data_IF_508852747727
#
_entry.id   IF_508852747727
#
_cell.length_a   1.000
_cell.length_b   1.000
_cell.length_c   1.000
_cell.angle_alpha   90.00
_cell.angle_beta   90.00
_cell.angle_gamma   90.00
#
_symmetry.space_group_name_H-M   'P 1'
#
loop_
_entity.id
_entity.type
_entity.pdbx_description
1 polymer ?
#
# COMPACT_ATOMS: atom_id res chain seq x y z
N UNK A 1 -14.89 -22.94 -38.35
CA UNK A 1 -15.22 -23.45 -36.80
C UNK A 1 -14.13 -22.15 -35.98
N UNK A 2 -12.97 -21.74 -36.12
CA UNK A 2 -11.84 -20.48 -35.34
C UNK A 2 -12.36 -19.50 -35.04
N UNK A 3 -12.41 -18.90 -36.29
CA UNK A 3 -12.79 -17.60 -37.02
C UNK A 3 -13.91 -17.07 -36.00
N UNK A 4 -14.84 -18.09 -36.27
CA UNK A 4 -16.14 -17.42 -35.52
C UNK A 4 -16.04 -17.17 -34.38
N UNK A 5 -15.80 -18.40 -33.30
CA UNK A 5 -15.32 -18.16 -31.94
C UNK A 5 -14.46 -16.80 -31.78
N UNK A 6 -13.62 -16.26 -32.43
CA UNK A 6 -12.52 -15.15 -31.75
C UNK A 6 -13.37 -13.97 -32.20
N UNK A 7 -14.33 -13.87 -33.40
CA UNK A 7 -15.45 -12.66 -33.48
C UNK A 7 -16.54 -12.45 -32.25
N UNK A 8 -17.18 -13.98 -32.05
CA UNK A 8 -17.66 -13.98 -30.74
C UNK A 8 -17.18 -13.45 -29.70
N UNK A 9 -16.00 -13.98 -29.50
CA UNK A 9 -15.59 -13.40 -27.96
C UNK A 9 -14.88 -11.84 -28.48
N UNK A 10 -14.32 -11.33 -29.33
CA UNK A 10 -13.98 -10.24 -29.93
C UNK A 10 -15.50 -9.32 -29.63
N UNK A 11 -16.58 -9.48 -30.13
CA UNK A 11 -17.77 -8.99 -29.49
C UNK A 11 -18.59 -8.93 -28.38
N UNK A 12 -18.13 -9.99 -27.23
CA UNK A 12 -18.45 -10.13 -25.90
C UNK A 12 -17.35 -8.94 -25.49
N UNK A 13 -15.90 -9.16 -25.68
CA UNK A 13 -15.46 -8.12 -24.96
C UNK A 13 -15.58 -6.80 -24.72
N UNK A 14 -15.83 -6.79 -26.36
CA UNK A 14 -16.28 -4.96 -27.05
C UNK A 14 -17.25 -4.39 -26.05
N UNK A 15 -18.57 -5.73 -25.82
CA UNK A 15 -19.81 -5.26 -25.22
C UNK A 15 -19.41 -5.12 -23.43
N UNK A 16 -18.16 -6.14 -22.97
CA UNK A 16 -18.28 -5.72 -21.68
C UNK A 16 -17.32 -4.59 -21.63
N UNK A 17 -16.24 -4.46 -22.72
CA UNK A 17 -15.49 -2.64 -22.75
C UNK A 17 -16.38 -1.73 -22.95
N UNK A 18 -17.69 -2.00 -23.58
CA UNK A 18 -18.83 -0.56 -23.84
C UNK A 18 -19.49 -0.48 -22.57
N UNK A 19 -19.94 -1.36 -21.95
CA UNK A 19 -20.72 -1.43 -21.00
C UNK A 19 -19.97 -1.20 -19.08
N UNK A 20 -18.74 -1.32 -19.48
CA UNK A 20 -17.80 -0.78 -18.40
C UNK A 20 -17.89 0.87 -18.36
N UNK A 21 -17.60 0.96 -19.53
CA UNK A 21 -17.27 2.39 -20.51
C UNK A 21 -18.36 3.48 -20.51
N UNK A 22 -19.74 2.74 -20.36
CA UNK A 22 -20.99 3.53 -20.27
C UNK A 22 -21.24 4.35 -18.77
N UNK A 23 -20.78 2.80 -18.25
CA UNK A 23 -21.24 2.82 -16.41
C UNK A 23 -20.19 4.29 -16.11
N UNK A 24 -18.82 4.47 -16.35
CA UNK A 24 -17.96 5.69 -16.16
C UNK A 24 -18.99 7.41 -16.79
N UNK A 25 -19.42 7.01 -17.99
CA UNK A 25 -19.54 8.13 -18.88
C UNK A 25 -20.87 8.80 -17.91
N UNK A 26 -21.84 8.02 -17.21
CA UNK A 26 -22.90 8.46 -16.52
C UNK A 26 -22.60 8.49 -15.40
N UNK A 27 -21.29 8.60 -14.25
CA UNK A 27 -21.09 8.31 -12.64
C UNK A 27 -21.86 10.05 -12.54
N UNK A 28 -23.07 9.59 -11.33
CA UNK A 28 -23.27 10.84 -10.93
C UNK A 28 -22.61 11.35 -10.00
N UNK A 29 -22.58 12.63 -9.74
CA UNK A 29 -21.84 13.66 -8.76
C UNK A 29 -21.65 12.92 -7.26
N UNK A 30 -22.45 12.37 -6.92
CA UNK A 30 -22.28 11.72 -5.13
C UNK A 30 -21.70 10.41 -5.64
N UNK A 31 -21.67 9.86 -6.60
CA UNK A 31 -21.28 8.47 -6.81
C UNK A 31 -19.86 8.92 -7.38
N UNK A 32 -19.60 9.80 -7.78
CA UNK A 32 -17.85 9.84 -8.47
C UNK A 32 -17.26 10.43 -6.72
N UNK A 33 -18.34 11.39 -6.34
CA UNK A 33 -17.45 11.40 -4.62
C UNK A 33 -17.26 10.79 -3.93
N UNK A 34 -18.00 9.38 -3.74
CA UNK A 34 -18.06 8.54 -3.06
C UNK A 34 -17.25 7.57 -3.70
N UNK A 35 -16.86 7.37 -4.92
CA UNK A 35 -15.38 6.79 -5.52
C UNK A 35 -14.38 7.14 -4.85
N UNK A 36 -13.90 8.54 -5.44
CA UNK A 36 -13.06 9.34 -4.84
C UNK A 36 -13.01 9.03 -3.34
N UNK A 37 -13.75 9.14 -2.55
CA UNK A 37 -13.31 9.34 -0.98
C UNK A 37 -13.28 7.93 -0.68
N UNK A 38 -13.51 6.74 -1.34
CA UNK A 38 -13.32 5.70 -1.26
C UNK A 38 -11.98 5.45 -1.53
N UNK A 39 -11.15 5.71 -2.79
CA UNK A 39 -10.06 5.69 -3.22
C UNK A 39 -9.13 6.47 -2.53
N UNK A 40 -9.09 7.94 -2.09
CA UNK A 40 -8.55 8.40 -0.78
C UNK A 40 -8.37 7.86 0.43
N UNK A 41 -9.35 6.66 1.05
CA UNK A 41 -9.40 5.93 1.86
C UNK A 41 -8.40 4.81 1.90
N UNK A 42 -8.43 4.03 0.80
CA UNK A 42 -7.54 3.05 0.44
C UNK A 42 -6.13 3.20 0.20
N UNK A 43 -5.82 4.13 -0.72
CA UNK A 43 -4.37 4.39 -0.96
C UNK A 43 -3.91 6.10 0.21
N UNK A 44 -4.63 6.43 0.69
CA UNK A 44 -4.00 7.54 1.31
C UNK A 44 -4.11 8.37 0.94
N UNK A 45 -3.27 8.55 -0.29
CA UNK A 45 -3.23 9.65 -1.24
C UNK A 45 -3.76 9.71 -2.31
N UNK A 46 -4.25 10.17 -3.56
CA UNK A 46 -4.78 10.32 -4.65
C UNK A 46 -4.04 11.47 -5.18
N UNK A 47 -3.80 11.76 -6.63
CA UNK A 47 -3.83 12.19 -7.80
C UNK A 47 -4.52 12.66 -8.32
N UNK A 48 -4.45 14.13 -8.86
CA UNK A 48 -6.20 14.36 -9.36
C UNK A 48 -6.27 14.03 -10.92
N UNK A 49 -4.86 14.14 -11.45
CA UNK A 49 -4.33 13.41 -13.13
C UNK A 49 -5.21 11.85 -12.95
N UNK A 50 -4.43 11.34 -11.93
CA UNK A 50 -5.11 9.73 -11.94
C UNK A 50 -6.86 9.30 -12.02
N UNK A 51 -6.99 10.10 -11.30
CA UNK A 51 -8.43 10.20 -10.67
C UNK A 51 -9.55 10.23 -11.75
N UNK A 52 -9.09 11.83 -12.75
CA UNK A 52 -9.53 11.70 -14.05
C UNK A 52 -9.63 11.27 -15.01
N UNK A 53 -7.97 10.25 -14.79
CA UNK A 53 -7.95 9.47 -16.06
C UNK A 53 -8.96 7.95 -15.95
N UNK A 54 -9.15 7.64 -14.44
CA UNK A 54 -10.27 6.65 -13.87
C UNK A 54 -11.07 6.86 -14.46
N UNK A 55 -12.00 7.56 -13.93
CA UNK A 55 -13.33 8.31 -14.07
C UNK A 55 -13.78 8.20 -15.28
N UNK A 56 -12.54 8.94 -15.89
CA UNK A 56 -12.90 9.45 -17.39
C UNK A 56 -13.45 10.93 -17.47
N UNK A 57 -13.17 12.15 -16.45
CA UNK A 57 -13.83 13.30 -16.15
C UNK A 57 -12.86 14.45 -16.43
N UNK A 58 -12.54 15.67 -16.62
CA UNK A 58 -11.89 16.59 -16.92
C UNK A 58 -10.87 16.37 -15.28
N UNK A 59 -9.79 16.89 -15.55
CA UNK A 59 -9.12 17.04 -14.17
C UNK A 59 -9.59 18.62 -13.17
N UNK A 60 -10.05 19.65 -13.77
CA UNK A 60 -11.25 20.34 -13.21
C UNK A 60 -12.37 20.38 -12.53
N UNK A 61 -12.80 18.97 -13.23
CA UNK A 61 -13.82 18.56 -12.30
C UNK A 61 -13.58 17.12 -10.81
N UNK A 62 -12.60 16.67 -11.11
CA UNK A 62 -12.22 16.18 -9.43
C UNK A 62 -11.36 17.16 -8.72
N UNK A 63 -11.04 18.37 -9.39
CA UNK A 63 -10.59 19.37 -7.97
C UNK A 63 -11.65 19.90 -7.66
N UNK A 64 -12.99 20.00 -8.56
CA UNK A 64 -14.26 20.62 -7.21
C UNK A 64 -14.50 19.60 -6.64
N UNK A 65 -14.97 18.20 -7.20
CA UNK A 65 -15.07 17.01 -6.21
C UNK A 65 -14.15 16.71 -4.98
N UNK A 66 -13.23 17.66 -4.86
CA UNK A 66 -11.58 17.45 -3.70
C UNK A 66 -11.98 18.25 -3.02
N UNK A 67 -12.38 19.71 -3.55
CA UNK A 67 -12.50 20.92 -2.74
C UNK A 67 -13.95 20.75 -2.06
N UNK A 68 -14.90 20.19 -2.61
CA UNK A 68 -16.06 20.02 -1.54
C UNK A 68 -15.94 18.77 -1.30
N UNK A 69 -15.40 17.79 -0.84
CA UNK A 69 -15.28 16.88 0.30
C UNK A 69 -14.23 17.27 1.27
N UNK A 70 -13.00 18.42 1.03
CA UNK A 70 -12.25 18.96 1.88
C UNK A 70 -13.28 19.86 2.49
N UNK A 71 -13.99 20.81 1.91
CA UNK A 71 -14.63 21.49 2.75
C UNK A 71 -15.60 20.82 3.55
N UNK A 72 -16.15 19.73 3.50
CA UNK A 72 -17.17 18.94 3.89
C UNK A 72 -16.15 18.22 5.10
N UNK A 73 -14.96 18.60 5.55
CA UNK A 73 -14.15 17.99 6.66
C UNK A 73 -13.53 16.07 6.04
N UNK A 74 -13.79 15.53 4.89
CA UNK A 74 -13.97 14.32 4.38
C UNK A 74 -12.26 13.79 4.36
N UNK A 75 -11.47 15.07 3.82
CA UNK A 75 -10.43 14.65 2.83
C UNK A 75 -9.36 16.01 2.95
N UNK A 76 -7.97 15.59 2.94
CA UNK A 76 -7.29 16.96 3.10
C UNK A 76 -6.68 17.19 1.54
N UNK A 77 -6.88 18.30 0.90
CA UNK A 77 -6.46 18.81 0.03
C UNK A 77 -5.58 19.40 -0.46
N UNK A 78 -4.11 18.60 -0.90
CA UNK A 78 -3.59 18.80 -1.50
C UNK A 78 -2.67 19.56 -3.21
N UNK A 79 -1.51 19.85 -3.08
CA UNK A 79 -1.27 20.30 -4.74
C UNK A 79 -1.40 18.58 -5.38
N UNK A 80 -2.56 19.03 -6.09
CA UNK A 80 -2.38 17.88 -7.45
C UNK A 80 -3.04 16.79 -6.99
N UNK A 81 -3.67 16.28 -5.63
CA UNK A 81 -4.63 15.52 -5.25
C UNK A 81 -5.03 15.92 -3.80
N UNK A 82 -5.13 14.82 -2.99
CA UNK A 82 -5.95 14.81 -2.10
C UNK A 82 -5.13 13.51 -0.88
N UNK A 83 -5.53 13.81 0.66
CA UNK A 83 -4.59 12.82 1.15
C UNK A 83 -6.07 12.35 2.19
N UNK A 84 -5.98 11.61 2.73
CA UNK A 84 -6.96 10.39 3.79
C UNK A 84 -6.72 11.43 5.41
N UNK A 85 -7.31 11.97 6.06
CA UNK A 85 -7.40 12.62 7.26
C UNK A 85 -6.49 11.22 8.33
N UNK A 86 -6.71 10.28 8.32
CA UNK A 86 -5.84 9.40 8.87
C UNK A 86 -4.41 9.14 9.08
N UNK A 87 -3.48 10.49 7.60
CA UNK A 87 -2.53 10.47 7.31
C UNK A 87 -2.23 11.82 8.01
N UNK A 88 -3.14 12.74 8.48
CA UNK A 88 -2.46 14.05 9.36
C UNK A 88 -1.99 14.16 10.34
N UNK A 89 -2.33 12.66 10.96
CA UNK A 89 -2.08 13.18 12.79
C UNK A 89 -0.61 11.94 13.06
N UNK A 90 0.09 12.25 13.67
CA UNK A 90 1.55 11.78 13.98
C UNK A 90 1.37 10.45 15.10
N UNK A 91 -0.12 10.84 15.99
CA UNK A 91 -0.52 9.56 16.45
C UNK A 91 -2.02 8.83 15.57
N UNK A 92 -1.85 8.19 15.36
CA UNK A 92 -3.51 7.61 14.52
C UNK A 92 -3.64 6.96 15.22
N UNK A 93 -5.50 7.66 15.91
CA UNK A 93 -6.43 7.61 16.16
C UNK A 93 -6.73 5.74 16.19
N UNK A 94 -6.63 4.91 16.49
CA UNK A 94 -7.49 3.85 16.02
C UNK A 94 -8.88 3.90 14.93
N UNK A 95 -9.59 4.17 15.66
CA UNK A 95 -10.84 4.76 14.66
C UNK A 95 -10.81 5.38 13.15
N UNK A 96 -9.58 6.07 13.18
CA UNK A 96 -9.77 6.78 11.69
C UNK A 96 -9.26 5.60 10.79
N UNK A 97 -8.57 4.69 10.95
CA UNK A 97 -8.04 3.67 10.00
C UNK A 97 -8.79 3.45 9.31
N UNK A 98 -8.86 3.33 7.98
CA UNK A 98 -9.72 2.65 6.96
C UNK A 98 -9.49 0.78 7.10
N UNK A 99 -10.59 0.34 7.23
CA UNK A 99 -9.68 -1.20 7.03
C UNK A 99 -8.68 -1.34 8.62
N UNK A 100 -8.93 -1.01 9.57
CA UNK A 100 -8.17 -1.10 10.40
C UNK A 100 -8.54 -2.95 11.43
N UNK A 101 -9.76 -3.65 11.06
CA UNK A 101 -9.52 -5.49 11.31
C UNK A 101 -8.67 -5.68 10.78
N UNK A 102 -8.75 -5.72 9.59
CA UNK A 102 -8.15 -6.15 8.58
C UNK A 102 -6.50 -6.13 8.61
N UNK A 103 -6.02 -4.74 8.53
CA UNK A 103 -4.99 -4.83 8.94
C UNK A 103 -4.42 -5.53 10.29
N UNK A 104 -4.66 -5.36 11.34
CA UNK A 104 -4.67 -5.96 12.77
C UNK A 104 -4.41 -7.74 12.47
N UNK A 105 -5.40 -8.19 10.98
CA UNK A 105 -5.32 -9.46 11.04
C UNK A 105 -4.11 -9.89 10.39
N UNK A 106 -3.61 -8.63 9.14
CA UNK A 106 -2.20 -9.35 9.21
C UNK A 106 -0.60 -8.35 10.04
N UNK A 107 -1.16 -7.97 10.81
CA UNK A 107 -0.48 -7.39 11.67
C UNK A 107 -0.10 -8.96 12.66
N UNK A 108 -1.21 -9.33 13.09
CA UNK A 108 -0.61 -10.45 13.64
C UNK A 108 0.15 -11.45 13.09
N UNK A 109 -0.27 -12.03 11.85
CA UNK A 109 0.48 -12.70 11.02
C UNK A 109 1.66 -12.42 10.64
N UNK A 110 2.04 -11.04 10.30
CA UNK A 110 3.47 -10.71 10.11
C UNK A 110 4.19 -11.08 11.63
N UNK A 111 3.81 -10.58 12.44
CA UNK A 111 4.23 -10.21 14.49
C UNK A 111 5.07 -11.93 14.23
N UNK A 112 4.16 -12.77 13.88
CA UNK A 112 4.26 -14.49 14.15
C UNK A 112 5.84 -14.97 13.32
N UNK A 113 6.33 -14.33 11.93
CA UNK A 113 7.26 -14.30 11.48
C UNK A 113 8.69 -13.83 12.10
N UNK A 114 8.26 -13.34 13.12
CA UNK A 114 9.47 -12.68 13.67
C UNK A 114 10.03 -12.78 15.13
N UNK A 115 11.60 -13.43 14.79
CA UNK A 115 12.57 -14.12 16.08
C UNK A 115 13.09 -12.97 17.08
N UNK A 116 13.57 -14.05 17.68
CA UNK A 116 14.69 -12.86 18.78
C UNK A 116 15.80 -12.69 18.04
N UNK A 117 16.69 -11.74 18.22
CA UNK A 117 17.84 -11.59 17.36
C UNK A 117 17.64 -10.96 15.97
N UNK A 118 16.60 -11.43 15.34
CA UNK A 118 16.33 -10.88 14.02
C UNK A 118 16.95 -9.01 13.72
N UNK A 119 17.27 -8.85 12.27
CA UNK A 119 17.11 -7.36 12.38
C UNK A 119 15.83 -7.22 11.49
N UNK A 120 15.07 -6.64 11.52
CA UNK A 120 13.63 -6.47 10.55
C UNK A 120 13.82 -4.89 10.05
N UNK A 121 13.80 -4.66 9.03
CA UNK A 121 13.32 -3.57 7.94
C UNK A 121 12.02 -3.37 7.79
N UNK A 122 11.39 -1.69 8.14
CA UNK A 122 10.01 -1.70 8.06
C UNK A 122 10.04 -0.48 7.52
N UNK A 123 9.09 -0.46 6.04
CA UNK A 123 8.73 0.45 5.73
C UNK A 123 7.65 1.44 6.34
N UNK A 124 6.74 2.52 5.58
CA UNK A 124 5.58 2.88 6.25
C UNK A 124 4.41 2.24 6.07
N UNK A 125 3.68 3.06 6.76
CA UNK A 125 1.57 2.60 6.54
C UNK A 125 1.14 2.30 7.17
N UNK A 126 -0.37 2.49 7.71
CA UNK A 126 -0.82 1.72 8.66
C UNK A 126 -0.82 0.77 9.04
N UNK A 127 -0.52 -0.76 7.95
CA UNK A 127 -0.63 -1.60 8.49
C UNK A 127 0.83 -2.07 9.16
N UNK A 128 1.39 -1.48 8.79
CA UNK A 128 3.17 -1.02 9.77
C UNK A 128 2.98 -0.85 11.38
N UNK A 129 2.48 0.50 11.48
CA UNK A 129 1.73 0.85 12.35
C UNK A 129 1.28 -0.09 13.36
N UNK A 130 0.00 -0.88 12.51
CA UNK A 130 -0.17 -1.85 13.66
C UNK A 130 0.34 -3.66 13.69
N UNK A 131 1.39 -3.85 12.84
CA UNK A 131 2.82 -4.58 13.33
C UNK A 131 3.25 -4.41 14.24
N UNK A 132 3.47 -3.07 14.74
CA UNK A 132 4.39 -2.30 15.55
C UNK A 132 3.65 -3.22 17.10
N UNK A 133 2.03 -2.50 16.85
CA UNK A 133 1.27 -2.60 18.24
C UNK A 133 1.07 -4.33 18.54
N UNK A 134 1.10 -5.07 16.90
CA UNK A 134 0.95 -6.75 17.62
C UNK A 134 2.26 -7.25 17.97
N UNK A 135 3.31 -6.34 18.23
CA UNK A 135 4.48 -7.49 18.46
C UNK A 135 4.72 -7.98 19.82
N UNK A 136 4.78 -9.12 20.44
CA UNK A 136 5.40 -9.63 21.61
C UNK A 136 5.99 -9.05 22.51
N UNK A 137 5.66 -8.25 23.57
CA UNK A 137 6.43 -7.54 24.60
C UNK A 137 7.85 -8.35 24.77
N UNK A 138 8.01 -9.80 25.19
CA UNK A 138 8.91 -10.34 25.24
C UNK A 138 9.84 -10.53 23.93
N UNK A 139 9.58 -9.72 22.83
CA UNK A 139 10.62 -9.76 21.73
C UNK A 139 11.77 -9.29 22.08
N UNK A 140 12.85 -9.73 21.53
CA UNK A 140 14.04 -9.32 21.89
C UNK A 140 14.56 -8.93 19.98
N UNK A 141 15.04 -8.07 19.47
CA UNK A 141 14.78 -8.35 18.11
C UNK A 141 15.31 -6.13 17.67
N UNK A 142 15.81 -6.29 16.70
CA UNK A 142 16.78 -5.07 15.93
C UNK A 142 15.60 -4.58 14.77
N UNK A 143 14.78 -3.05 15.09
CA UNK A 143 13.66 -2.75 14.31
C UNK A 143 14.59 -1.55 13.43
N UNK A 144 14.73 -1.49 12.39
CA UNK A 144 14.98 -0.22 11.50
C UNK A 144 13.74 0.15 10.33
N UNK A 145 13.69 1.59 10.45
CA UNK A 145 12.81 2.25 9.98
C UNK A 145 13.22 3.78 9.29
N UNK A 146 12.02 4.39 8.69
CA UNK A 146 12.50 5.33 8.12
C UNK A 146 10.70 6.29 8.47
N UNK A 147 9.84 5.46 8.44
CA UNK A 147 8.49 6.13 9.08
C UNK A 147 8.25 6.73 10.71
N UNK A 148 7.86 7.69 10.75
CA UNK A 148 7.98 8.39 11.81
C UNK A 148 6.66 7.98 12.56
N UNK A 149 5.47 7.57 12.39
CA UNK A 149 4.75 6.90 12.99
C UNK A 149 5.24 5.67 13.75
N UNK A 150 5.70 4.36 12.97
CA UNK A 150 5.86 3.35 13.08
C UNK A 150 7.29 3.77 14.48
N UNK A 151 8.12 4.28 13.73
CA UNK A 151 8.89 4.40 15.23
C UNK A 151 8.69 5.15 16.36
N UNK A 152 7.59 5.93 16.29
CA UNK A 152 6.81 5.67 17.59
C UNK A 152 6.03 5.33 18.28
N UNK A 153 5.70 4.05 17.40
CA UNK A 153 4.90 2.67 18.55
C UNK A 153 5.79 1.86 18.61
N UNK A 154 7.26 1.68 17.94
CA UNK A 154 8.39 0.51 18.43
C UNK A 154 8.71 1.34 19.79
N UNK A 155 8.95 2.48 19.63
CA UNK A 155 9.42 3.25 21.29
C UNK A 155 8.52 3.01 22.51
N UNK A 156 7.49 2.10 22.29
CA UNK A 156 6.58 1.75 23.04
C UNK A 156 7.02 0.67 23.83
N UNK A 157 7.43 -0.42 23.02
CA UNK A 157 8.17 -1.24 23.33
C UNK A 157 8.99 -1.56 23.98
N UNK A 158 9.12 -2.48 25.01
CA UNK A 158 9.78 -2.80 26.44
C UNK A 158 11.35 -3.46 26.27
N UNK A 159 11.41 -3.73 24.69
CA UNK A 159 12.61 -4.78 24.88
C UNK A 159 13.23 -4.98 23.63
N UNK A 160 12.51 -4.31 22.38
CA UNK A 160 13.58 -4.19 20.88
C UNK A 160 14.17 -3.13 20.44
N UNK A 161 15.55 -2.86 19.68
CA UNK A 161 15.96 -1.83 19.49
C UNK A 161 15.50 -0.98 18.84
N UNK A 162 15.66 0.10 18.43
CA UNK A 162 14.89 0.66 17.40
C UNK A 162 16.10 1.85 16.14
N UNK A 163 16.26 1.57 15.58
CA UNK A 163 17.10 2.47 14.08
C UNK A 163 16.19 3.07 13.21
N UNK A 164 16.66 4.38 13.24
CA UNK A 164 15.91 5.18 12.36
C UNK A 164 16.68 5.32 11.18
N UNK A 165 16.28 5.84 10.30
CA UNK A 165 16.88 5.71 8.89
C UNK A 165 16.49 7.35 9.11
N UNK A 166 17.80 8.27 8.63
CA UNK A 166 17.40 9.52 8.92
C UNK A 166 17.91 9.76 7.79
N UNK A 167 17.43 11.41 7.16
CA UNK A 167 17.35 12.05 6.25
C UNK A 167 16.23 12.98 5.77
N UNK A 168 15.85 13.25 4.65
CA UNK A 168 14.88 14.54 4.21
C UNK A 168 13.41 13.81 4.83
N UNK A 169 12.26 14.35 5.06
CA UNK A 169 11.08 13.80 5.27
C UNK A 169 9.59 13.90 4.30
N UNK A 170 9.32 13.38 3.76
CA UNK A 170 8.23 13.64 3.38
C UNK A 170 7.21 13.97 4.06
N UNK A 171 6.83 15.03 4.16
CA UNK A 171 5.37 15.32 5.20
C UNK A 171 4.39 15.08 4.55
N UNK A 172 3.91 14.12 3.24
CA UNK A 172 2.79 13.70 3.33
C UNK A 172 2.19 12.21 3.39
N UNK A 173 4.09 11.71 3.42
CA UNK A 173 4.25 10.14 3.56
C UNK A 173 4.22 9.57 5.21
N UNK A 174 5.51 10.96 5.76
CA UNK A 174 5.53 10.66 7.06
C UNK A 174 6.53 9.78 7.01
N UNK A 175 7.82 9.56 6.30
CA UNK A 175 8.47 8.86 5.81
C UNK A 175 9.81 9.65 5.67
N UNK A 176 11.06 9.53 6.05
CA UNK A 176 12.33 9.55 5.64
C UNK A 176 13.11 9.45 3.82
N UNK A 177 12.65 10.22 3.36
CA UNK A 177 13.21 9.44 2.13
C UNK A 177 14.54 10.38 1.52
N UNK A 178 15.05 9.95 0.51
CA UNK A 178 16.63 10.77 -0.38
C UNK A 178 17.88 9.95 -0.35
N UNK A 179 18.80 10.41 -0.95
CA UNK A 179 19.97 9.97 -1.15
C UNK A 179 20.65 8.63 0.11
N UNK A 180 20.81 9.90 1.15
CA UNK A 180 21.11 9.11 2.35
C UNK A 180 20.56 7.94 2.96
N UNK A 181 19.24 8.32 3.01
CA UNK A 181 18.11 7.39 3.63
C UNK A 181 18.17 5.71 2.87
N UNK A 182 18.56 5.81 1.40
CA UNK A 182 18.89 5.18 0.68
C UNK A 182 20.40 4.08 0.95
N UNK A 183 20.85 5.40 1.14
CA UNK A 183 22.83 4.90 0.97
C UNK A 183 22.93 3.78 2.59
N UNK A 184 21.93 4.42 3.59
CA UNK A 184 22.45 3.64 5.23
C UNK A 184 21.78 2.30 4.79
N UNK A 185 20.70 1.78 3.58
CA UNK A 185 19.65 0.95 4.01
C UNK A 185 20.71 -0.21 2.66
N UNK A 186 21.52 0.30 2.44
CA UNK A 186 22.56 -0.21 1.18
C UNK A 186 23.50 -1.33 1.97
N UNK A 187 23.96 -0.27 3.18
CA UNK A 187 24.27 -0.97 4.00
C UNK A 187 24.24 -2.57 4.84
N UNK A 188 23.40 -2.18 4.99
CA UNK A 188 23.12 -3.56 5.92
C UNK A 188 22.22 -4.35 5.57
N UNK A 189 21.93 -5.83 6.12
CA UNK A 189 21.61 -6.87 5.55
C UNK A 189 20.66 -7.65 6.42
N UNK A 190 18.86 -7.10 6.32
CA UNK A 190 18.21 -7.35 6.72
C UNK A 190 17.47 -8.92 7.05
N UNK A 191 17.09 -9.80 8.19
CA UNK A 191 16.55 -10.98 7.71
C UNK A 191 15.43 -10.82 7.39
N UNK A 192 14.42 -9.73 7.71
CA UNK A 192 13.00 -9.83 7.56
C UNK A 192 13.16 -8.45 6.93
N UNK A 193 12.45 -8.09 5.87
CA UNK A 193 11.89 -6.76 5.57
C UNK A 193 9.81 -6.51 5.01
N UNK A 194 9.56 -6.25 6.16
CA UNK A 194 8.12 -5.62 5.82
C UNK A 194 7.80 -4.18 5.01
N UNK A 195 7.03 -4.43 3.62
CA UNK A 195 6.72 -3.85 2.54
C UNK A 195 5.20 -3.25 3.26
N UNK A 196 4.61 -2.41 3.39
CA UNK A 196 3.18 -2.18 3.30
C UNK A 196 2.92 -1.42 1.65
N UNK A 197 2.31 -2.32 1.50
CA UNK A 197 1.83 -2.13 -0.37
C UNK A 197 0.77 -1.13 -0.87
N UNK A 198 0.68 -0.69 -1.69
CA UNK A 198 -0.50 0.23 -2.45
C UNK A 198 -0.89 -0.28 -3.22
N UNK A 199 -0.43 -1.59 -4.20
CA UNK A 199 -1.34 -2.58 -5.08
C UNK A 199 0.03 -3.88 -5.22
N UNK A 200 -0.71 -4.64 -5.77
CA UNK A 200 0.24 -5.98 -6.22
C UNK A 200 -1.06 -6.83 -7.17
N UNK A 201 -0.01 -7.02 -8.40
CA UNK A 201 -0.57 -7.86 -9.52
C UNK A 201 0.52 -8.49 -9.96
N UNK A 202 0.11 -9.93 -10.50
CA UNK A 202 0.56 -11.23 -10.71
C UNK A 202 1.59 -10.65 -11.53
N UNK A 203 1.47 -10.01 -12.61
CA UNK A 203 2.29 -9.64 -13.85
C UNK A 203 2.86 -8.39 -13.51
N UNK A 204 2.60 -7.52 -13.12
CA UNK A 204 3.38 -6.22 -12.93
C UNK A 204 4.28 -6.23 -11.56
N UNK A 205 3.68 -7.28 -10.63
CA UNK A 205 4.42 -7.26 -9.48
C UNK A 205 3.85 -6.16 -8.63
N UNK A 206 4.47 -4.95 -7.19
CA UNK A 206 3.90 -4.63 -6.94
C UNK A 206 4.30 -2.92 -6.87
N UNK A 207 3.17 -2.14 -6.73
CA UNK A 207 3.30 -0.90 -7.56
C UNK A 207 2.62 0.33 -6.70
N UNK A 208 3.25 1.54 -6.79
CA UNK A 208 2.85 2.72 -5.84
C UNK A 208 2.36 3.80 -6.35
N UNK A 209 2.14 4.87 -5.78
CA UNK A 209 2.38 6.28 -5.98
C UNK A 209 3.13 7.43 -5.88
N UNK A 210 3.99 7.27 -5.22
CA UNK A 210 4.35 7.88 -4.44
C UNK A 210 6.49 7.91 -5.01
N UNK A 211 6.80 8.51 -6.16
CA UNK A 211 8.20 8.00 -6.54
C UNK A 211 9.74 7.86 -5.33
N UNK A 212 9.47 8.95 -4.31
CA UNK A 212 10.68 8.79 -3.48
C UNK A 212 10.23 7.50 -2.15
N UNK A 213 9.08 7.37 -1.66
CA UNK A 213 8.91 6.08 -1.24
C UNK A 213 9.21 4.99 -1.92
N UNK A 214 9.15 4.80 -3.21
CA UNK A 214 9.28 3.56 -4.52
C UNK A 214 10.94 3.63 -4.06
N UNK A 215 11.75 4.59 -4.35
CA UNK A 215 13.10 4.15 -4.25
C UNK A 215 13.56 3.52 -2.64
N UNK A 216 13.04 4.22 -1.69
CA UNK A 216 13.52 3.55 -0.93
C UNK A 216 12.90 2.01 -0.28
N UNK A 217 11.69 2.09 -0.85
CA UNK A 217 11.09 0.64 -1.24
C UNK A 217 12.26 -0.84 -1.84
N UNK A 218 12.42 0.04 -3.16
CA UNK A 218 13.80 -0.77 -3.82
C UNK A 218 14.74 -0.91 -3.29
N UNK A 219 15.42 0.08 -2.76
CA UNK A 219 16.51 -0.08 -1.69
C UNK A 219 16.05 -1.78 -0.06
N UNK A 220 15.01 -1.22 -0.04
CA UNK A 220 14.70 -2.09 1.13
C UNK A 220 14.80 -3.96 0.51
N UNK A 221 14.58 -4.03 -0.49
CA UNK A 221 13.90 -4.96 -1.00
C UNK A 221 15.58 -6.08 -1.32
N UNK A 222 16.19 -4.93 -1.87
CA UNK A 222 17.75 -5.37 -2.11
C UNK A 222 18.65 -5.42 -1.14
N UNK A 223 18.27 -5.22 0.04
CA UNK A 223 19.02 -5.34 1.46
C UNK A 223 18.04 -5.88 2.78
N UNK A 224 17.43 -6.84 2.01
CA UNK A 224 16.72 -7.99 3.34
C UNK A 224 16.66 -9.59 2.93
N UNK A 225 17.20 -10.36 3.32
CA UNK A 225 17.39 -11.62 2.73
C UNK A 225 15.70 -12.09 2.95
N UNK A 226 14.43 -11.88 3.36
CA UNK A 226 12.71 -12.02 2.60
C UNK A 226 12.24 -10.61 2.62
N UNK A 227 11.31 -10.85 2.00
CA UNK A 227 10.46 -9.38 1.88
C UNK A 227 9.26 -10.04 1.80
N UNK A 228 8.66 -9.32 2.58
CA UNK A 228 6.92 -9.54 3.25
C UNK A 228 6.22 -8.43 2.85
N UNK A 229 5.41 -8.49 2.16
CA UNK A 229 4.28 -7.85 2.04
C UNK A 229 3.03 -7.68 2.16
N UNK A 230 2.68 -6.92 2.81
CA UNK A 230 1.49 -6.26 4.13
C UNK A 230 0.39 -6.07 2.96
N UNK A 231 -0.87 -6.10 2.67
CA UNK A 231 -1.98 -5.73 1.82
C UNK A 231 -2.56 -6.35 2.51
N UNK A 232 -4.25 -5.27 2.29
CA UNK A 232 -5.33 -5.76 2.16
C UNK A 232 -6.31 -6.33 1.12
N UNK A 233 -6.76 -7.03 1.28
CA UNK A 233 -7.66 -7.57 -0.16
C UNK A 233 -8.11 -7.00 -1.02
N UNK A 234 -8.47 -5.53 -1.12
CA UNK A 234 -8.83 -4.56 -1.77
C UNK A 234 -7.56 -4.15 -2.90
N UNK A 235 -6.40 -3.97 -2.41
CA UNK A 235 -5.02 -3.97 -3.14
C UNK A 235 -4.19 -5.37 -4.01
N UNK A 236 -5.19 -6.34 -3.50
CA UNK A 236 -4.94 -7.36 -4.63
C UNK A 236 -5.21 -7.23 -6.10
N UNK A 237 -4.75 -7.12 -7.37
CA UNK A 237 -5.14 -7.50 -8.40
C UNK A 237 -5.34 -6.01 -9.10
N UNK A 238 -4.62 -5.22 -8.19
CA UNK A 238 -4.98 -3.35 -8.66
C UNK A 238 -3.42 -3.52 -8.91
N UNK A 239 -3.22 -1.71 -9.36
CA UNK A 239 -2.17 -1.30 -9.96
C UNK A 239 -2.12 -0.24 -9.65
N UNK A 240 -1.22 0.39 -9.63
CA UNK A 240 -0.40 2.11 -9.58
C UNK A 240 0.57 2.14 -10.08
N UNK A 241 0.57 3.89 -10.70
CA UNK A 241 1.70 3.79 -11.77
C UNK A 241 3.37 3.93 -11.70
N UNK A 242 3.75 3.58 -10.45
CA UNK A 242 5.43 3.64 -10.17
C UNK A 242 5.72 1.64 -9.60
N UNK A 243 6.26 1.09 -10.57
CA UNK A 243 6.94 0.04 -10.47
C UNK A 243 7.93 0.07 -9.46
N UNK A 244 6.95 -0.77 -7.84
CA UNK A 244 8.24 -1.03 -6.95
C UNK A 244 9.39 -2.59 -7.58
N UNK A 245 8.87 -3.69 -7.84
CA UNK A 245 9.49 -5.00 -7.81
C UNK A 245 8.25 -5.78 -8.57
N UNK A 246 9.36 -6.42 -8.88
CA UNK A 246 8.50 -7.80 -9.66
C UNK A 246 8.36 -8.81 -9.06
N UNK A 247 7.09 -9.70 -9.38
CA UNK A 247 6.26 -10.24 -8.00
C UNK A 247 7.52 -11.27 -7.43
N UNK A 248 8.30 -11.88 -8.14
CA UNK A 248 9.66 -12.97 -8.24
C UNK A 248 10.42 -12.58 -6.77
N UNK A 249 9.88 -11.43 -6.63
CA UNK A 249 10.91 -10.60 -6.09
C UNK A 249 10.25 -10.72 -3.98
N UNK A 250 8.93 -11.50 -4.16
CA UNK A 250 8.63 -11.67 -3.18
C UNK A 250 8.23 -12.73 -2.63
N UNK A 251 8.69 -12.80 -1.40
CA UNK A 251 9.01 -14.24 -0.44
C UNK A 251 7.60 -14.87 0.44
N UNK A 252 7.11 -13.71 0.71
CA UNK A 252 5.93 -13.57 1.56
C UNK A 252 4.69 -12.59 1.19
N UNK A 253 3.52 -13.04 0.63
CA UNK A 253 2.44 -12.14 0.86
C UNK A 253 1.14 -12.48 2.00
N UNK A 254 0.78 -11.25 2.66
CA UNK A 254 0.36 -11.50 4.11
C UNK A 254 -1.24 -10.31 3.82
N UNK A 255 -2.08 -11.46 3.78
CA UNK A 255 -3.73 -10.51 3.74
C UNK A 255 -4.63 -11.10 4.78
N UNK A 256 -5.73 -10.33 4.85
CA UNK A 256 -6.47 -11.06 5.92
C UNK A 256 -7.55 -12.15 5.22
N UNK A 257 -6.88 -12.43 3.82
CA UNK A 257 -7.80 -13.45 3.71
C UNK A 257 -7.79 -14.72 3.80
N UNK A 258 -8.45 -16.01 3.82
CA UNK A 258 -8.25 -17.17 4.31
C UNK A 258 -6.90 -17.70 3.06
N UNK A 259 -6.50 -18.76 3.38
CA UNK A 259 -4.90 -19.04 2.34
C UNK A 259 -5.68 -19.75 1.37
N UNK A 260 -7.38 -20.29 0.99
CA UNK A 260 -7.63 -20.65 0.37
C UNK A 260 -8.57 -20.08 -0.43
N UNK A 261 -8.68 -18.69 -0.35
CA UNK A 261 -9.31 -17.39 -1.65
C UNK A 261 -8.91 -17.98 -2.74
N UNK A 262 -9.60 -17.73 -3.74
CA UNK A 262 -9.33 -18.19 -4.89
C UNK A 262 -8.58 -16.65 -5.44
N UNK A 263 -8.00 -15.75 -5.10
CA UNK A 263 -7.85 -14.42 -5.64
C UNK A 263 -6.47 -14.70 -5.20
N UNK A 264 -5.93 -15.72 -4.13
CA UNK A 264 -4.21 -15.84 -3.98
C UNK A 264 -3.88 -16.94 -4.65
N UNK A 265 -4.80 -17.80 -5.58
CA UNK A 265 -4.36 -19.35 -6.35
C UNK A 265 -3.47 -18.95 -7.23
N UNK A 266 -3.26 -17.76 -7.97
CA UNK A 266 -1.91 -17.22 -8.78
C UNK A 266 -0.73 -16.96 -7.91
N UNK A 267 -0.63 -16.40 -6.75
CA UNK A 267 0.12 -16.32 -6.24
C UNK A 267 1.02 -17.22 -5.65
N UNK A 268 0.29 -18.56 -4.98
CA UNK A 268 0.38 -19.61 -4.64
C UNK A 268 1.38 -20.11 -5.79
N UNK A 269 0.62 -20.18 -6.71
CA UNK A 269 1.33 -21.27 -8.03
C UNK A 269 2.57 -20.80 -8.25
N UNK A 270 3.18 -19.24 -8.25
CA UNK A 270 4.52 -18.78 -8.35
C UNK A 270 5.25 -19.42 -7.27
N UNK A 271 4.92 -19.87 -6.21
CA UNK A 271 6.05 -20.29 -5.21
C UNK A 271 6.14 -19.02 -4.02
N UNK A 272 5.13 -18.46 -4.07
CA UNK A 272 4.88 -17.22 -2.67
C UNK A 272 4.22 -17.52 -1.72
N UNK A 273 4.62 -17.65 -0.78
CA UNK A 273 4.29 -18.51 0.25
C UNK A 273 3.28 -16.90 0.81
N UNK A 274 1.40 -17.72 0.72
CA UNK A 274 0.65 -16.92 1.33
C UNK A 274 0.22 -17.33 3.08
N UNK A 275 -0.16 -16.21 3.35
CA UNK A 275 -0.48 -15.66 5.08
C UNK A 275 -2.07 -15.73 5.15
#
# INVERSE_FOLDING_TARGET
>A
MRYWLDIVLFCALNKVILQYNHYYLSMLKKERQAYILHQVHLHNKVLSSLLSQEIRVSEDTIRRDLQELAEEGKIIKVHGGALSHSFNEVHYPADNVYSQDHKKIIAHKAAALIQNDMFVLTSGGTTIIELARALPRQLKATFMSGSIPAILEYMQHPSIDVIMIGDRISKNSKITIGAEAISKIKQINADLCFLGINAIDIKHGTTDNDWEVVQLKKAMIQSARKTVCLTISEKINTLQPIHICDIQQIDVLITELPPDDPRLRPYIDLGIQVL
#
